data_IF_637895024014
#
_entry.id   IF_637895024014
#
_cell.length_a   1.000
_cell.length_b   1.000
_cell.length_c   1.000
_cell.angle_alpha   90.00
_cell.angle_beta   90.00
_cell.angle_gamma   90.00
#
_symmetry.space_group_name_H-M   'P 1'
#
loop_
_entity.id
_entity.type
_entity.pdbx_description
1 polymer ?
#
# COMPACT_ATOMS: atom_id res chain seq x y z
N UNK A 1 15.32 -8.04 -7.36
CA UNK A 1 14.42 -8.80 -8.62
C UNK A 1 14.43 -7.62 -9.00
N UNK A 2 14.34 -7.49 -10.94
CA UNK A 2 13.91 -6.57 -12.14
C UNK A 2 12.93 -6.57 -11.88
N UNK A 3 12.93 -4.84 -12.40
CA UNK A 3 11.41 -4.46 -12.42
C UNK A 3 10.51 -4.95 -13.41
N UNK A 4 10.89 -5.54 -14.32
CA UNK A 4 10.28 -6.15 -15.63
C UNK A 4 9.73 -7.44 -15.48
N UNK A 5 10.09 -7.67 -14.23
CA UNK A 5 9.24 -8.97 -13.67
C UNK A 5 8.51 -8.76 -13.22
N UNK A 6 7.80 -7.63 -11.99
CA UNK A 6 6.85 -7.01 -11.62
C UNK A 6 6.43 -6.79 -12.37
N UNK A 7 6.01 -6.09 -13.52
CA UNK A 7 5.61 -5.54 -14.65
C UNK A 7 5.16 -6.94 -15.15
N UNK A 8 5.73 -7.38 -15.75
CA UNK A 8 4.87 -8.86 -16.41
C UNK A 8 4.01 -9.80 -15.53
N UNK A 9 4.31 -9.49 -13.84
CA UNK A 9 3.31 -10.28 -12.81
C UNK A 9 2.21 -9.49 -12.87
N UNK A 10 2.17 -8.29 -12.71
CA UNK A 10 0.89 -7.33 -12.84
C UNK A 10 -0.05 -6.69 -13.85
N UNK A 11 1.08 -7.08 -14.92
CA UNK A 11 -0.06 -7.83 -16.67
C UNK A 11 -1.12 -8.71 -16.44
N UNK A 12 -0.94 -10.23 -16.04
CA UNK A 12 -1.45 -11.14 -15.43
C UNK A 12 -2.07 -11.30 -14.40
N UNK A 13 -2.12 -10.99 -13.12
CA UNK A 13 -2.32 -10.93 -12.27
C UNK A 13 -2.84 -9.37 -11.00
N UNK A 14 -4.05 -9.28 -10.33
CA UNK A 14 -4.46 -8.42 -9.55
C UNK A 14 -3.79 -7.40 -8.69
N UNK A 15 -2.58 -8.43 -7.93
CA UNK A 15 -1.89 -8.56 -7.40
C UNK A 15 -0.47 -9.27 -6.92
N UNK A 16 0.59 -8.67 -6.83
CA UNK A 16 1.69 -9.29 -6.64
C UNK A 16 2.40 -9.07 -5.25
N UNK A 17 2.90 -10.35 -4.99
CA UNK A 17 3.50 -10.35 -3.21
C UNK A 17 4.98 -10.71 -3.66
N UNK A 18 5.70 -9.54 -2.85
CA UNK A 18 7.45 -9.68 -2.76
C UNK A 18 7.95 -9.56 -1.51
N UNK A 19 9.05 -10.04 -1.01
CA UNK A 19 9.34 -9.87 0.24
C UNK A 19 10.17 -8.18 0.63
N UNK A 20 9.98 -8.03 1.28
CA UNK A 20 10.12 -6.78 1.84
C UNK A 20 11.60 -6.39 1.57
N UNK A 21 12.60 -7.34 1.68
CA UNK A 21 14.20 -7.14 1.50
C UNK A 21 13.77 -6.71 -0.36
N UNK A 22 13.48 -6.82 -1.22
CA UNK A 22 13.05 -6.48 -2.46
C UNK A 22 12.76 -5.03 -2.50
N UNK A 23 12.22 -4.05 -1.36
CA UNK A 23 11.85 -2.62 -1.50
C UNK A 23 12.56 -1.63 -1.84
N UNK A 24 13.69 -1.61 -0.96
CA UNK A 24 14.62 -0.86 -1.71
C UNK A 24 15.38 -0.66 -2.94
N UNK A 25 15.23 -1.97 -3.71
CA UNK A 25 15.07 -1.74 -4.62
C UNK A 25 14.11 -0.99 -5.74
N UNK A 26 13.05 -1.45 -5.23
CA UNK A 26 11.97 -1.29 -6.00
C UNK A 26 11.75 0.33 -5.63
N UNK A 27 12.24 0.72 -4.31
CA UNK A 27 11.71 2.67 -4.12
C UNK A 27 13.19 3.01 -4.98
N UNK A 28 14.25 2.42 -5.24
CA UNK A 28 15.37 3.03 -6.17
C UNK A 28 14.91 3.00 -7.71
N UNK A 29 14.02 1.95 -8.23
CA UNK A 29 14.23 2.04 -9.37
C UNK A 29 12.24 2.97 -10.36
N UNK A 30 11.68 3.60 -8.63
CA UNK A 30 10.40 4.30 -9.15
C UNK A 30 10.42 5.35 -8.46
N UNK A 31 9.41 6.43 -8.33
CA UNK A 31 9.03 7.22 -8.16
C UNK A 31 8.26 7.52 -7.20
N UNK A 32 8.64 7.67 -5.60
CA UNK A 32 7.29 7.86 -5.03
C UNK A 32 6.66 9.54 -4.92
N UNK A 33 5.00 8.98 -5.18
CA UNK A 33 4.09 9.83 -5.08
C UNK A 33 3.78 10.46 -3.60
N UNK A 34 3.81 9.16 -2.93
CA UNK A 34 2.87 9.69 -1.80
C UNK A 34 3.24 8.50 -1.14
N UNK A 35 3.27 8.36 0.33
CA UNK A 35 3.24 7.90 1.91
C UNK A 35 2.33 8.41 2.60
N UNK A 36 1.51 6.79 2.74
CA UNK A 36 0.62 7.28 3.81
C UNK A 36 0.70 6.31 5.29
N UNK A 37 1.05 6.14 6.46
CA UNK A 37 1.16 5.36 8.08
C UNK A 37 -0.03 5.47 7.82
N UNK A 38 -0.69 3.79 7.90
CA UNK A 38 -1.99 3.41 8.58
C UNK A 38 -1.94 2.96 10.01
N UNK A 39 -0.87 3.09 10.47
CA UNK A 39 -0.81 2.93 12.03
C UNK A 39 -1.33 1.26 12.33
N UNK A 40 -1.65 0.65 11.44
CA UNK A 40 -2.47 -0.67 11.80
C UNK A 40 -1.16 -1.64 10.94
N UNK A 41 -1.30 -1.72 10.05
CA UNK A 41 -0.92 -2.81 8.47
C UNK A 41 0.65 -2.07 8.17
N UNK A 42 0.68 -0.80 8.77
CA UNK A 42 2.38 -0.19 7.97
C UNK A 42 2.07 0.81 6.85
N UNK A 43 2.92 0.90 6.15
CA UNK A 43 3.03 1.68 5.24
C UNK A 43 2.37 1.51 4.25
N UNK A 44 1.41 2.23 3.64
CA UNK A 44 0.87 1.98 2.29
C UNK A 44 1.49 3.52 1.08
N UNK A 45 2.20 3.14 0.05
CA UNK A 45 2.91 4.35 -0.44
C UNK A 45 2.08 4.11 -1.95
N UNK A 46 2.30 4.97 -2.81
CA UNK A 46 1.94 5.20 -4.06
C UNK A 46 3.11 5.61 -4.86
N UNK A 47 3.89 4.52 -5.74
CA UNK A 47 4.53 4.58 -6.56
C UNK A 47 4.47 4.79 -8.12
N UNK A 48 5.45 5.69 -9.04
CA UNK A 48 5.21 5.43 -10.37
C UNK A 48 6.63 4.86 -10.64
N UNK A 49 6.23 4.13 -11.32
CA UNK A 49 7.23 3.05 -12.20
C UNK A 49 7.13 2.82 -13.41
N UNK A 50 8.18 3.81 -14.67
CA UNK A 50 7.37 3.70 -15.97
C UNK A 50 6.05 4.58 -15.90
N UNK A 51 5.36 3.54 -16.69
CA UNK A 51 4.00 4.29 -17.52
C UNK A 51 3.11 4.02 -16.76
N UNK A 52 3.42 2.90 -15.63
CA UNK A 52 2.18 2.76 -14.11
C UNK A 52 2.57 2.78 -13.35
N UNK A 53 1.29 3.33 -12.27
CA UNK A 53 1.23 3.39 -10.90
C UNK A 53 1.45 2.02 -10.36
N UNK A 54 2.00 2.11 -8.68
CA UNK A 54 1.84 1.00 -8.31
C UNK A 54 1.46 1.71 -6.71
N UNK A 55 0.75 0.85 -6.25
CA UNK A 55 0.22 0.75 -4.51
C UNK A 55 1.18 -0.44 -4.20
N UNK A 56 1.60 0.22 -3.30
CA UNK A 56 2.85 -1.13 -2.28
C UNK A 56 1.58 -0.82 -0.61
N UNK A 57 1.48 -2.12 -0.32
CA UNK A 57 0.79 -2.40 1.01
C UNK A 57 1.74 -3.18 1.25
N UNK A 58 1.69 -3.50 3.34
CA UNK A 58 2.72 -4.30 3.83
C UNK A 58 1.78 -5.35 3.99
N UNK A 59 1.98 -6.36 4.33
CA UNK A 59 1.34 -7.35 4.66
C UNK A 59 0.63 -7.63 6.25
N UNK A 60 0.55 -7.08 6.67
CA UNK A 60 -0.31 -7.30 8.55
C UNK A 60 0.56 -8.95 9.34
N UNK A 61 0.60 -9.47 8.81
CA UNK A 61 1.57 -10.77 9.56
C UNK A 61 2.53 -11.49 8.90
N UNK A 62 3.08 -11.21 7.90
CA UNK A 62 4.35 -11.15 7.25
C UNK A 62 5.05 -10.30 6.66
N UNK A 63 6.52 -10.53 6.41
CA UNK A 63 7.17 -9.58 5.76
C UNK A 63 7.36 -9.61 4.44
N UNK A 64 6.13 -9.72 4.03
CA UNK A 64 5.85 -9.37 2.07
C UNK A 64 5.18 -7.87 2.05
N UNK A 65 5.61 -7.98 1.00
CA UNK A 65 4.96 -6.40 0.44
C UNK A 65 3.65 -6.98 -0.80
N UNK A 66 2.97 -6.31 -0.51
CA UNK A 66 1.45 -6.37 -1.71
C UNK A 66 1.30 -5.06 -2.45
N UNK A 67 2.19 -5.48 -3.79
CA UNK A 67 2.02 -4.56 -5.11
C UNK A 67 0.52 -4.61 -6.01
N UNK A 68 -0.23 -3.64 -6.02
CA UNK A 68 -1.33 -3.21 -6.83
C UNK A 68 -0.97 -2.50 -8.35
N UNK A 69 -0.81 -2.61 -9.15
CA UNK A 69 -0.75 -1.73 -10.83
C UNK A 69 -2.08 -1.28 -11.12
N UNK A 70 -1.98 0.23 -11.13
CA UNK A 70 -3.07 1.21 -11.46
C UNK A 70 -2.74 2.23 -12.96
N UNK A 71 -3.53 2.25 -14.05
CA UNK A 71 -3.38 3.13 -15.20
C UNK A 71 -4.07 4.35 -14.95
N UNK A 72 -4.34 4.55 -14.28
CA UNK A 72 -4.71 6.04 -13.65
C UNK A 72 -4.31 6.09 -12.37
N UNK A 73 -3.98 7.65 -11.76
CA UNK A 73 -3.62 8.86 -10.27
C UNK A 73 -5.00 8.27 -9.39
N UNK A 74 -5.93 8.70 -10.24
CA UNK A 74 -7.06 8.57 -9.46
C UNK A 74 -7.31 7.41 -8.81
N UNK A 75 -7.23 6.53 -9.69
CA UNK A 75 -7.52 4.85 -9.22
C UNK A 75 -6.90 4.63 -8.31
N UNK A 76 -5.30 4.98 -8.21
CA UNK A 76 -4.68 4.57 -6.69
C UNK A 76 -5.11 5.23 -5.60
N UNK A 77 -5.57 6.59 -6.20
CA UNK A 77 -5.53 7.45 -4.75
C UNK A 77 -6.99 6.95 -4.51
N UNK A 78 -7.82 6.73 -4.84
CA UNK A 78 -9.14 6.24 -4.65
C UNK A 78 -9.26 4.80 -3.34
N UNK A 79 -8.09 4.31 -4.38
CA UNK A 79 -7.93 2.75 -3.52
C UNK A 79 -7.61 2.96 -2.37
N UNK A 80 -6.43 3.77 -2.50
CA UNK A 80 -5.61 4.14 -0.69
C UNK A 80 -6.24 4.92 0.31
N UNK A 81 -7.81 5.74 -0.54
CA UNK A 81 -8.43 6.20 0.46
C UNK A 81 -9.38 5.51 1.23
N UNK A 82 -10.20 4.29 0.20
CA UNK A 82 -10.76 3.21 0.39
C UNK A 82 -10.24 2.42 1.56
N UNK A 83 -8.98 2.09 1.14
CA UNK A 83 -8.09 1.43 2.52
C UNK A 83 -8.02 1.72 3.61
N UNK A 84 -7.72 3.28 4.08
CA UNK A 84 -7.50 4.16 5.15
C UNK A 84 -8.80 3.93 5.82
N UNK A 85 -10.10 4.65 4.71
CA UNK A 85 -11.13 4.59 5.68
C UNK A 85 -11.92 3.10 6.27
N UNK A 86 -11.56 2.13 5.90
CA UNK A 86 -11.60 1.35 6.39
C UNK A 86 -10.82 0.56 7.98
N UNK A 87 -9.54 1.08 7.76
CA UNK A 87 -9.00 0.88 9.02
C UNK A 87 -9.12 1.80 9.95
N UNK A 88 -10.13 3.30 9.81
CA UNK A 88 -10.42 4.48 10.25
C UNK A 88 -12.01 3.96 10.97
N UNK A 89 -12.34 2.92 10.27
CA UNK A 89 -13.87 1.96 10.47
C UNK A 89 -13.65 0.89 11.54
N UNK A 90 -12.36 0.38 12.00
CA UNK A 90 -11.55 -0.64 12.25
C UNK A 90 -11.38 -0.23 14.00
N UNK A 91 -11.03 1.47 13.80
CA UNK A 91 -10.78 1.81 15.50
C UNK A 91 -11.75 2.24 16.20
N UNK A 92 -12.87 2.65 15.15
CA UNK A 92 -14.08 3.66 15.52
C UNK A 92 -15.07 2.51 16.00
N UNK A 93 -14.36 1.08 16.12
CA UNK A 93 -15.41 -0.02 16.36
C UNK A 93 -15.36 -0.48 18.17
N UNK A 94 -14.36 -0.02 19.02
CA UNK A 94 -14.50 0.37 20.38
C UNK A 94 -14.53 1.15 21.19
N UNK A 95 -15.83 2.15 20.78
CA UNK A 95 -16.01 3.24 21.72
C UNK A 95 -16.23 3.00 23.04
N UNK A 96 -15.01 2.71 24.23
CA UNK A 96 -15.05 2.64 25.42
C UNK A 96 -15.38 4.39 26.07
N UNK A 97 -16.74 4.89 26.71
CA UNK A 97 -16.98 5.40 27.27
C UNK A 97 -16.08 5.50 28.21
N UNK A 98 -15.00 6.82 28.35
CA UNK A 98 -13.82 7.47 29.28
C UNK A 98 -14.59 8.35 30.07
N UNK A 99 -15.26 8.18 31.23
CA UNK A 99 -15.50 9.55 32.07
C UNK A 99 -14.53 9.78 32.74
N UNK A 100 -14.25 11.20 32.83
CA UNK A 100 -12.99 11.72 33.64
C UNK A 100 -13.74 12.46 34.38
N UNK A 101 -13.68 12.25 35.59
CA UNK A 101 -13.88 12.66 37.19
C UNK A 101 -13.19 14.00 37.14
N UNK A 102 -13.62 15.13 37.10
CA UNK A 102 -13.11 16.40 37.38
C UNK A 102 -12.94 16.99 38.60
#
# INVERSE_FOLDING_TARGET
MKTETILNQLASATVVELDADALPELLADSKLLSESDTHLAGLIRILALRDLLLVQEQHPESRKLLLRGFTAREEAESFVRERLETYERMWDGCGCKVEYFK
#
